data_IF_419853044436
#
_entry.id   IF_419853044436
#
_cell.length_a   1.000
_cell.length_b   1.000
_cell.length_c   1.000
_cell.angle_alpha   90.00
_cell.angle_beta   90.00
_cell.angle_gamma   90.00
#
_symmetry.space_group_name_H-M   'P 1'
#
loop_
_entity.id
_entity.type
_entity.pdbx_description
1 polymer ?
#
# COMPACT_ATOMS: atom_id res chain seq x y z
N UNK A 1 45.63 17.78 33.95
CA UNK A 1 44.88 17.69 33.12
C UNK A 1 43.79 16.51 33.88
N UNK A 2 42.48 16.78 33.86
CA UNK A 2 41.58 16.34 34.51
C UNK A 2 40.57 15.16 33.41
N UNK A 3 41.32 14.37 33.50
CA UNK A 3 40.07 13.75 32.26
C UNK A 3 37.99 13.89 32.76
N UNK A 4 37.73 14.56 32.08
CA UNK A 4 36.27 14.43 32.27
C UNK A 4 35.63 12.95 32.02
N UNK A 5 35.42 11.82 32.45
CA UNK A 5 34.68 11.44 32.07
C UNK A 5 33.20 11.36 32.32
N UNK A 6 33.12 11.64 30.48
CA UNK A 6 31.94 11.84 30.23
C UNK A 6 30.55 10.96 30.53
N UNK A 7 29.82 11.18 30.91
CA UNK A 7 28.54 10.41 31.50
C UNK A 7 27.90 10.04 29.90
N UNK A 8 27.46 8.97 29.57
CA UNK A 8 26.95 9.27 28.41
C UNK A 8 25.51 9.56 28.69
N UNK A 9 24.85 10.15 27.23
CA UNK A 9 23.90 10.92 26.78
C UNK A 9 22.34 9.71 28.02
N UNK A 10 21.67 10.64 28.76
CA UNK A 10 20.60 10.44 29.60
C UNK A 10 19.16 9.43 28.48
N UNK A 11 19.40 9.60 26.91
CA UNK A 11 18.99 9.08 26.10
C UNK A 11 19.15 7.46 25.74
N UNK A 12 20.66 7.65 26.17
CA UNK A 12 21.50 6.15 26.42
C UNK A 12 20.59 5.02 27.78
N UNK A 13 20.42 5.65 28.53
CA UNK A 13 19.98 5.12 30.27
C UNK A 13 18.35 4.77 29.95
N UNK A 14 17.67 5.23 29.15
CA UNK A 14 16.28 5.18 28.97
C UNK A 14 16.13 3.70 28.03
N UNK A 15 16.50 3.19 27.39
CA UNK A 15 16.36 2.06 26.49
C UNK A 15 16.69 0.82 27.42
N UNK A 16 16.99 0.88 28.78
CA UNK A 16 16.95 -0.47 29.22
C UNK A 16 15.25 -0.60 30.08
N UNK A 17 14.73 0.40 30.42
CA UNK A 17 13.05 0.21 30.74
C UNK A 17 12.43 0.43 30.45
N UNK A 18 12.49 0.32 28.52
CA UNK A 18 10.73 0.50 27.70
C UNK A 18 9.73 -0.32 28.33
N UNK A 19 9.52 -0.66 29.05
CA UNK A 19 8.39 -1.60 29.81
C UNK A 19 7.68 -2.01 28.21
N UNK A 20 6.82 -1.41 27.70
CA UNK A 20 6.00 -1.11 26.59
C UNK A 20 6.36 -1.08 25.13
N UNK A 21 7.68 -1.17 24.81
CA UNK A 21 8.02 -2.03 23.59
C UNK A 21 8.91 -3.39 23.52
N UNK A 22 8.85 -4.10 24.81
CA UNK A 22 9.72 -5.25 24.70
C UNK A 22 8.63 -5.97 23.44
N UNK A 23 7.67 -6.08 22.77
CA UNK A 23 6.92 -7.15 21.85
C UNK A 23 6.50 -6.05 20.96
N UNK A 24 7.22 -6.14 19.62
CA UNK A 24 7.10 -5.41 18.38
C UNK A 24 6.18 -6.10 17.71
N UNK A 25 5.13 -5.43 17.36
CA UNK A 25 4.36 -5.80 15.93
C UNK A 25 5.07 -5.73 14.50
N UNK A 26 4.96 -6.76 13.57
CA UNK A 26 5.52 -6.46 12.30
C UNK A 26 4.06 -6.23 11.29
N UNK A 27 4.48 -5.80 10.15
CA UNK A 27 3.38 -5.77 8.99
C UNK A 27 1.98 -5.81 9.30
N UNK A 28 2.11 -4.96 10.18
CA UNK A 28 0.64 -4.68 10.29
C UNK A 28 -0.32 -3.92 9.47
N UNK A 29 -1.39 -4.43 9.01
CA UNK A 29 -2.38 -3.24 7.84
C UNK A 29 -2.83 -2.62 8.30
N UNK A 30 -3.04 -1.11 7.62
CA UNK A 30 -4.18 -0.21 7.75
C UNK A 30 -5.38 -0.87 7.71
N UNK A 31 -5.97 -2.03 6.98
CA UNK A 31 -7.19 -2.40 6.82
C UNK A 31 -7.12 -4.02 6.44
N UNK A 32 -7.57 -4.84 7.17
CA UNK A 32 -7.84 -6.17 7.11
C UNK A 32 -9.03 -6.59 6.18
N UNK A 33 -9.88 -6.71 5.44
CA UNK A 33 -10.73 -7.37 4.80
C UNK A 33 -11.57 -8.17 5.71
N UNK A 34 -12.92 -7.88 5.83
CA UNK A 34 -13.90 -8.45 6.54
C UNK A 34 -14.30 -9.75 6.00
N UNK A 35 -14.51 -10.23 7.25
CA UNK A 35 -14.39 -12.08 6.41
C UNK A 35 -13.04 -12.80 6.39
N UNK A 36 -11.76 -12.67 6.34
CA UNK A 36 -10.86 -13.25 6.28
C UNK A 36 -10.02 -13.83 7.47
N UNK A 37 -9.28 -14.53 7.59
CA UNK A 37 -8.39 -14.74 9.20
C UNK A 37 -7.14 -13.58 9.01
N UNK A 38 -7.30 -13.03 10.19
CA UNK A 38 -5.74 -12.29 10.37
C UNK A 38 -4.91 -12.77 11.38
N UNK A 39 -3.69 -12.96 10.30
CA UNK A 39 -2.57 -13.42 10.46
C UNK A 39 -1.73 -12.21 11.35
N UNK A 40 -1.45 -12.23 12.73
CA UNK A 40 -0.84 -11.28 13.57
C UNK A 40 0.77 -11.33 13.75
N UNK A 41 1.73 -10.90 13.07
CA UNK A 41 3.24 -10.86 12.99
C UNK A 41 3.69 -10.21 14.23
N UNK A 42 4.73 -10.43 15.54
CA UNK A 42 4.91 -10.28 16.20
C UNK A 42 6.38 -10.40 16.44
N UNK A 43 7.45 -9.86 17.29
CA UNK A 43 8.90 -10.19 17.47
C UNK A 43 9.35 -9.85 18.88
N UNK A 44 9.79 -10.71 19.18
CA UNK A 44 10.27 -10.24 21.31
C UNK A 44 11.83 -9.68 21.00
N UNK A 45 12.04 -8.83 21.81
CA UNK A 45 13.53 -7.98 22.17
C UNK A 45 14.19 -8.55 22.75
N UNK A 46 15.52 -8.75 22.83
CA UNK A 46 16.58 -9.43 23.22
C UNK A 46 16.63 -9.65 25.12
N UNK A 47 15.83 -8.89 25.44
CA UNK A 47 15.55 -9.53 27.07
C UNK A 47 14.28 -9.60 27.10
N UNK A 48 13.17 -9.75 26.98
CA UNK A 48 12.07 -10.56 27.08
C UNK A 48 11.62 -11.50 27.00
N UNK A 49 10.92 -12.10 27.90
CA UNK A 49 10.90 -13.61 28.62
C UNK A 49 9.53 -13.76 28.29
N UNK A 50 8.84 -14.48 27.23
CA UNK A 50 7.16 -14.41 26.97
C UNK A 50 6.67 -16.10 28.01
N UNK A 51 5.70 -16.01 28.45
CA UNK A 51 5.00 -16.35 28.90
C UNK A 51 3.91 -17.59 28.89
N UNK A 52 3.58 -18.55 29.25
CA UNK A 52 2.27 -19.47 29.13
C UNK A 52 0.83 -18.68 29.11
N UNK A 53 0.62 -17.73 29.70
CA UNK A 53 -0.50 -17.00 30.12
C UNK A 53 -0.25 -15.83 29.48
N UNK A 54 0.32 -15.17 28.54
CA UNK A 54 0.72 -14.17 27.88
C UNK A 54 -0.10 -14.14 26.47
N UNK A 55 -0.35 -13.17 26.28
CA UNK A 55 -2.02 -12.95 24.99
C UNK A 55 -1.78 -11.92 24.56
N UNK A 56 -2.09 -12.51 22.79
CA UNK A 56 -2.47 -11.15 22.09
C UNK A 56 -3.72 -10.83 22.03
N UNK A 57 -4.29 -9.66 22.49
CA UNK A 57 -5.32 -8.81 22.24
C UNK A 57 -5.93 -8.03 20.96
N UNK A 58 -6.91 -7.95 20.60
CA UNK A 58 -7.34 -6.96 19.56
C UNK A 58 -8.53 -5.70 20.74
N UNK A 59 -7.94 -4.71 20.53
CA UNK A 59 -8.51 -3.79 21.47
C UNK A 59 -8.64 -2.07 20.27
N UNK A 60 -10.04 -1.79 20.72
CA UNK A 60 -11.46 -0.69 19.88
C UNK A 60 -9.68 0.91 20.39
N UNK A 61 -8.76 1.25 19.86
CA UNK A 61 -8.28 2.37 20.16
C UNK A 61 -9.21 3.45 21.19
N UNK A 62 -8.62 3.94 22.01
CA UNK A 62 -9.25 4.32 23.36
C UNK A 62 -9.92 3.25 24.49
N UNK A 63 -8.97 2.02 24.71
CA UNK A 63 -9.38 1.38 25.15
C UNK A 63 -8.66 1.79 26.46
N UNK A 64 -9.12 1.64 28.31
CA UNK A 64 -8.68 1.76 29.30
C UNK A 64 -7.79 0.55 30.24
N UNK A 65 -8.74 -0.50 30.29
CA UNK A 65 -7.88 -1.69 30.67
C UNK A 65 -8.00 -2.69 29.95
N UNK A 66 -7.05 -3.84 30.20
CA UNK A 66 -6.61 -5.04 29.50
C UNK A 66 -8.05 -5.67 29.71
N UNK A 67 -8.84 -5.74 30.08
CA UNK A 67 -10.46 -6.34 30.14
C UNK A 67 -11.25 -5.87 29.02
N UNK A 68 -11.28 -5.21 28.37
CA UNK A 68 -12.07 -4.01 26.88
C UNK A 68 -11.23 -4.94 25.88
N UNK A 69 -10.63 -5.94 26.15
CA UNK A 69 -10.66 -6.81 24.22
C UNK A 69 -11.77 -7.02 23.83
N UNK A 70 -11.92 -6.84 22.93
CA UNK A 70 -12.07 -7.44 21.60
C UNK A 70 -12.67 -9.33 21.48
N UNK A 71 -11.61 -9.35 21.40
CA UNK A 71 -11.06 -10.78 21.16
C UNK A 71 -9.38 -11.09 21.39
N UNK A 72 -9.43 -12.36 21.65
CA UNK A 72 -8.08 -12.43 21.83
C UNK A 72 -7.37 -13.96 21.76
N UNK A 73 -6.18 -14.06 21.07
CA UNK A 73 -5.81 -15.37 21.35
C UNK A 73 -4.11 -15.61 22.28
N UNK A 74 -3.90 -16.58 22.57
CA UNK A 74 -3.13 -17.07 23.57
C UNK A 74 -1.66 -16.78 22.70
N UNK A 75 -0.14 -16.36 23.54
CA UNK A 75 0.92 -16.66 22.40
C UNK A 75 1.40 -17.78 22.62
N UNK A 76 1.92 -18.41 21.29
CA UNK A 76 2.71 -19.57 21.42
C UNK A 76 3.72 -19.33 21.54
N UNK A 77 4.36 -20.46 22.41
CA UNK A 77 5.88 -19.79 22.83
C UNK A 77 6.78 -20.64 21.64
N UNK A 78 7.83 -20.25 21.13
CA UNK A 78 8.72 -20.75 21.07
C UNK A 78 9.87 -21.73 21.09
N UNK A 79 9.52 -23.15 20.39
CA UNK A 79 10.39 -24.28 20.75
C UNK A 79 11.73 -24.12 21.30
N UNK A 80 12.12 -23.41 20.77
CA UNK A 80 13.78 -23.14 21.16
C UNK A 80 13.70 -21.41 20.93
N UNK A 81 14.18 -20.56 22.56
CA UNK A 81 14.20 -19.70 22.70
C UNK A 81 15.44 -18.89 22.61
N UNK A 82 16.61 -19.70 22.35
CA UNK A 82 17.92 -19.17 21.85
C UNK A 82 18.18 -18.68 20.79
N UNK A 83 17.54 -19.20 19.50
CA UNK A 83 17.61 -19.13 18.33
C UNK A 83 17.20 -17.40 17.58
N UNK A 84 18.30 -17.24 17.29
CA UNK A 84 17.81 -15.81 16.59
C UNK A 84 16.47 -15.38 15.58
N UNK A 85 16.35 -16.74 14.63
CA UNK A 85 15.25 -16.72 13.71
C UNK A 85 14.00 -17.55 14.63
N UNK A 86 13.97 -18.03 15.90
CA UNK A 86 12.92 -18.06 16.61
C UNK A 86 12.28 -16.83 16.82
N UNK A 87 12.67 -15.79 16.50
CA UNK A 87 12.24 -14.89 17.41
C UNK A 87 10.50 -13.89 16.80
N UNK A 88 10.49 -14.37 15.71
CA UNK A 88 9.64 -13.81 14.59
C UNK A 88 8.23 -14.71 14.67
N UNK A 89 7.65 -14.43 15.57
CA UNK A 89 5.98 -15.16 16.00
C UNK A 89 4.72 -14.89 14.85
N UNK A 90 3.53 -16.00 15.36
CA UNK A 90 2.29 -15.09 14.36
C UNK A 90 1.58 -16.19 15.49
N UNK A 91 0.39 -15.65 15.08
CA UNK A 91 -0.69 -15.81 15.83
C UNK A 91 -2.01 -15.46 14.79
N UNK A 92 -2.69 -16.35 14.72
CA UNK A 92 -3.61 -16.70 13.55
C UNK A 92 -5.38 -15.97 14.56
N UNK A 93 -5.95 -14.33 14.12
CA UNK A 93 -7.35 -14.40 14.72
C UNK A 93 -8.43 -14.88 13.52
N UNK A 94 -8.83 -15.78 14.12
CA UNK A 94 -10.37 -16.45 13.05
C UNK A 94 -11.25 -15.34 12.64
N UNK A 95 -11.81 -15.11 11.39
CA UNK A 95 -12.52 -14.15 10.89
C UNK A 95 -13.62 -14.12 11.98
N UNK A 96 -14.22 -15.15 12.05
CA UNK A 96 -15.70 -15.23 13.21
C UNK A 96 -15.74 -14.75 14.16
N UNK A 97 -14.49 -14.19 14.72
CA UNK A 97 -14.20 -13.44 16.01
C UNK A 97 -13.96 -12.13 15.96
N UNK A 98 -13.62 -11.54 14.53
CA UNK A 98 -13.50 -10.65 14.59
C UNK A 98 -14.19 -9.28 14.53
N UNK A 99 -13.95 -8.02 14.81
CA UNK A 99 -14.80 -6.74 14.66
C UNK A 99 -15.40 -6.49 13.06
N UNK A 100 -16.74 -6.37 13.38
CA UNK A 100 -17.84 -6.23 12.06
C UNK A 100 -18.31 -4.46 11.89
N UNK A 101 -17.82 -3.51 12.96
CA UNK A 101 -17.91 -2.55 12.17
C UNK A 101 -16.62 -1.42 11.58
N UNK A 102 -16.99 -0.32 11.94
CA UNK A 102 -15.98 0.28 11.01
C UNK A 102 -14.46 1.25 12.05
N UNK A 103 -14.18 0.84 13.18
CA UNK A 103 -14.15 1.38 14.44
C UNK A 103 -12.56 1.03 14.44
N UNK A 104 -11.51 1.86 14.88
CA UNK A 104 -9.95 2.03 14.83
C UNK A 104 -9.66 0.97 15.78
N UNK A 105 -8.79 -0.60 15.87
CA UNK A 105 -8.52 -1.48 16.48
C UNK A 105 -6.82 -1.40 16.57
N UNK A 106 -6.50 -1.81 17.23
CA UNK A 106 -4.91 -2.55 17.60
C UNK A 106 -4.71 -3.63 18.27
N UNK A 107 -3.40 -4.42 17.55
CA UNK A 107 -3.30 -4.95 18.69
C UNK A 107 -2.45 -4.67 19.83
N UNK A 108 -2.72 -5.53 21.12
CA UNK A 108 -1.80 -5.64 22.45
C UNK A 108 -1.25 -6.26 22.61
N UNK A 109 -0.11 -6.80 22.85
CA UNK A 109 0.47 -8.07 23.72
C UNK A 109 0.62 -7.69 25.36
N UNK A 110 -0.56 -8.53 25.86
CA UNK A 110 -0.32 -8.31 27.10
C UNK A 110 -0.05 -9.77 28.02
N UNK A 111 1.19 -9.17 29.12
CA UNK A 111 1.74 -10.50 29.78
C UNK A 111 0.65 -11.14 30.84
N UNK A 112 1.00 -12.47 31.02
CA UNK A 112 0.21 -12.95 32.60
C UNK A 112 0.14 -11.88 33.79
N UNK A 113 1.10 -10.98 33.96
CA UNK A 113 0.51 -9.66 34.87
C UNK A 113 -0.27 -8.78 34.68
N UNK A 114 -1.00 -9.17 33.45
CA UNK A 114 -2.00 -8.17 33.01
C UNK A 114 -1.18 -6.89 32.09
N UNK A 115 0.11 -6.72 32.10
CA UNK A 115 0.54 -5.91 31.72
C UNK A 115 0.72 -5.80 30.32
N UNK A 116 0.82 -4.08 29.51
CA UNK A 116 0.99 -4.48 27.98
C UNK A 116 2.25 -3.88 27.52
N UNK A 117 2.77 -4.73 27.10
CA UNK A 117 4.20 -5.10 26.85
C UNK A 117 4.45 -4.49 25.13
N UNK A 118 3.61 -4.82 24.64
CA UNK A 118 3.51 -3.95 23.05
C UNK A 118 2.02 -3.64 22.76
N UNK A 119 2.45 -2.55 21.12
CA UNK A 119 0.94 -2.31 20.88
C UNK A 119 1.16 -1.96 19.62
N UNK A 120 0.43 -2.08 18.42
CA UNK A 120 0.67 -1.97 16.89
C UNK A 120 -0.09 -0.84 16.23
N UNK A 121 0.41 -0.48 15.60
CA UNK A 121 -0.28 0.67 14.88
C UNK A 121 -2.01 0.49 14.58
N UNK A 122 -3.18 1.55 14.76
CA UNK A 122 -4.38 1.12 14.50
C UNK A 122 -4.55 0.81 12.74
N UNK A 123 -5.31 -0.23 12.93
CA UNK A 123 -6.27 -0.58 11.46
C UNK A 123 -8.05 -0.94 11.94
N UNK A 124 -8.23 -1.04 10.65
CA UNK A 124 -9.66 -1.29 10.66
C UNK A 124 -10.26 -2.54 10.26
N UNK A 125 -11.38 -3.14 10.38
CA UNK A 125 -11.83 -4.46 9.34
C UNK A 125 -13.04 -4.00 8.25
N UNK A 126 -12.17 -3.18 6.84
CA UNK A 126 -12.91 -2.57 5.52
C UNK A 126 -12.00 -3.04 4.58
N UNK A 127 -12.72 -2.76 3.20
CA UNK A 127 -12.28 -3.06 2.34
C UNK A 127 -11.26 -1.56 2.06
N UNK A 128 -10.11 -1.37 1.42
CA UNK A 128 -9.03 -0.29 0.78
C UNK A 128 -10.37 0.55 0.47
N UNK A 129 -10.50 1.69 0.33
CA UNK A 129 -11.24 2.58 -0.45
C UNK A 129 -10.34 3.37 -1.42
N UNK A 130 -10.66 3.43 -2.73
CA UNK A 130 -9.71 4.38 -3.63
C UNK A 130 -9.17 5.72 -3.08
N UNK A 131 -10.34 6.38 -2.07
CA UNK A 131 -9.75 8.02 -1.30
C UNK A 131 -8.74 7.57 0.00
N UNK A 132 -8.31 6.57 0.14
CA UNK A 132 -7.25 6.43 1.16
C UNK A 132 -6.30 6.37 0.54
N UNK A 133 -5.97 5.89 -0.70
CA UNK A 133 -4.99 5.69 -1.60
C UNK A 133 -4.28 7.69 -2.17
N UNK A 134 -3.18 7.84 -1.50
CA UNK A 134 -2.70 9.71 -1.34
C UNK A 134 -1.13 9.38 -2.35
N UNK A 135 -1.90 9.74 -3.91
CA UNK A 135 -0.28 9.64 -4.50
C UNK A 135 0.85 10.91 -4.51
N UNK A 136 1.41 10.53 -4.24
CA UNK A 136 2.58 11.88 -4.10
C UNK A 136 3.42 11.69 -4.98
N UNK A 137 3.37 12.63 -5.77
CA UNK A 137 4.27 13.00 -7.16
C UNK A 137 5.42 14.33 -6.44
N UNK A 138 6.49 14.01 -7.27
CA UNK A 138 7.46 15.38 -7.20
C UNK A 138 6.84 16.93 -7.95
N UNK A 139 7.04 17.55 -7.78
CA UNK A 139 6.60 18.87 -8.33
C UNK A 139 7.34 18.71 -9.66
N UNK A 140 8.40 18.46 -9.53
CA UNK A 140 9.29 18.13 -11.36
C UNK A 140 8.83 17.22 -11.90
N UNK A 141 8.50 16.03 -11.12
CA UNK A 141 7.57 14.83 -12.12
C UNK A 141 6.35 15.62 -12.80
N UNK A 142 5.85 16.11 -12.43
CA UNK A 142 4.26 16.89 -12.85
C UNK A 142 4.71 17.31 -13.68
N UNK A 143 5.65 18.95 -13.74
CA UNK A 143 5.96 19.61 -14.66
C UNK A 143 6.53 19.17 -16.06
N UNK A 144 7.27 17.90 -15.91
CA UNK A 144 7.32 16.91 -17.12
C UNK A 144 6.44 16.15 -17.33
N UNK A 145 5.53 15.98 -17.13
CA UNK A 145 4.49 15.48 -17.63
C UNK A 145 3.27 16.09 -18.33
N UNK A 146 3.30 17.13 -17.50
CA UNK A 146 2.64 18.48 -18.29
C UNK A 146 2.92 19.30 -19.67
N UNK A 147 4.00 19.28 -19.26
CA UNK A 147 5.26 19.66 -20.84
C UNK A 147 4.94 18.60 -21.84
N UNK A 148 5.56 17.08 -21.24
CA UNK A 148 4.77 16.16 -22.39
C UNK A 148 3.42 16.13 -23.10
N UNK A 149 3.07 15.99 -21.94
CA UNK A 149 1.70 16.31 -22.58
C UNK A 149 0.94 17.09 -23.46
N UNK A 150 1.69 18.45 -23.64
CA UNK A 150 1.31 19.61 -23.87
C UNK A 150 1.94 19.18 -25.12
N UNK A 151 3.39 18.38 -25.32
CA UNK A 151 3.86 18.09 -27.04
C UNK A 151 3.11 17.45 -27.66
N UNK A 152 2.54 16.18 -26.79
CA UNK A 152 1.52 14.88 -27.19
C UNK A 152 0.50 15.75 -28.11
N UNK A 153 -0.20 16.45 -27.24
CA UNK A 153 -1.53 17.29 -28.18
C UNK A 153 -1.38 17.85 -29.31
N UNK A 154 -0.06 18.62 -29.34
CA UNK A 154 0.29 19.44 -30.14
C UNK A 154 0.37 18.54 -31.84
N UNK A 155 1.27 17.30 -31.39
CA UNK A 155 1.91 16.46 -32.21
C UNK A 155 0.19 15.65 -32.88
N UNK A 156 -0.43 15.53 -32.18
CA UNK A 156 -1.68 14.60 -32.06
C UNK A 156 -2.58 15.91 -32.91
N UNK A 157 -2.67 17.43 -32.65
CA UNK A 157 -3.22 17.72 -33.79
C UNK A 157 -2.88 18.16 -34.65
N UNK A 158 -1.65 18.28 -35.54
CA UNK A 158 -0.50 18.33 -36.51
C UNK A 158 -0.90 16.83 -37.27
N UNK A 159 -0.48 15.79 -36.77
CA UNK A 159 -1.13 14.79 -37.52
C UNK A 159 -2.59 14.62 -38.29
N UNK A 160 -3.57 14.78 -37.13
CA UNK A 160 -4.97 15.35 -37.64
C UNK A 160 -5.40 15.70 -38.28
N UNK A 161 -5.08 16.96 -38.46
CA UNK A 161 -4.78 18.08 -39.76
C UNK A 161 -3.80 17.43 -41.17
N UNK A 162 -2.98 16.78 -40.82
CA UNK A 162 -2.47 16.17 -42.15
C UNK A 162 -3.25 14.98 -42.50
N UNK A 163 -3.90 14.04 -41.54
CA UNK A 163 -4.44 13.18 -42.15
C UNK A 163 -5.85 13.90 -43.14
N UNK A 164 -6.34 14.82 -42.40
CA UNK A 164 -7.60 15.46 -43.58
C UNK A 164 -7.19 16.30 -44.36
N UNK A 165 -5.59 16.27 -44.60
CA UNK A 165 -5.42 16.89 -45.86
C UNK A 165 -5.04 15.87 -46.92
N UNK A 166 -4.05 14.56 -46.62
CA UNK A 166 -4.10 13.95 -47.57
C UNK A 166 -5.11 12.91 -47.95
N UNK A 167 -6.44 13.29 -46.75
CA UNK A 167 -7.84 12.67 -47.55
C UNK A 167 -8.33 13.59 -48.44
N UNK A 168 -8.18 14.41 -48.55
CA UNK A 168 -8.62 15.73 -49.55
C UNK A 168 -8.03 15.45 -51.00
N UNK A 169 -6.66 15.54 -50.73
CA UNK A 169 -5.97 15.34 -52.08
C UNK A 169 -6.72 13.77 -52.66
N UNK A 170 -6.07 12.72 -51.60
CA UNK A 170 -6.64 11.60 -52.30
C UNK A 170 -8.07 11.66 -52.84
N UNK A 171 -9.14 12.33 -52.53
CA UNK A 171 -9.97 12.30 -52.71
C UNK A 171 -10.65 13.02 -53.91
N UNK A 172 -9.20 14.03 -54.19
CA UNK A 172 -9.70 14.92 -55.44
C UNK A 172 -8.77 14.30 -56.35
N UNK A 173 -8.18 13.55 -56.53
CA UNK A 173 -7.15 12.86 -57.36
C UNK A 173 -8.10 11.69 -57.45
N UNK A 174 -8.48 10.49 -56.63
CA UNK A 174 -9.58 10.28 -57.58
C UNK A 174 -10.46 10.66 -58.75
N UNK A 175 -11.00 11.83 -58.15
CA UNK A 175 -12.21 12.11 -59.08
C UNK A 175 -11.16 12.69 -60.48
N UNK A 176 -9.85 12.88 -60.48
CA UNK A 176 -9.57 13.14 -61.94
C UNK A 176 -9.24 12.17 -62.30
N UNK A 177 -8.76 10.86 -61.78
CA UNK A 177 -8.83 9.55 -62.60
C UNK A 177 -9.81 9.05 -63.02
N UNK A 178 -11.28 9.47 -62.14
CA UNK A 178 -12.06 8.85 -63.22
C UNK A 178 -12.29 9.97 -64.17
N UNK A 179 -12.55 10.98 -63.88
CA UNK A 179 -13.00 11.88 -65.15
C UNK A 179 -11.77 11.39 -66.85
N UNK A 180 -10.83 11.38 -66.30
CA UNK A 180 -9.62 10.73 -67.47
C UNK A 180 -9.97 9.46 -67.69
N UNK A 181 -10.70 8.69 -66.99
CA UNK A 181 -11.20 7.00 -67.44
C UNK A 181 -12.44 7.43 -68.27
N UNK A 182 -13.29 8.37 -67.99
CA UNK A 182 -14.13 7.85 -68.88
C UNK A 182 -13.55 9.37 -69.94
N UNK A 183 -13.16 10.15 -69.89
CA UNK A 183 -12.30 10.94 -71.57
C UNK A 183 -11.61 10.01 -72.36
N UNK A 184 -11.10 8.86 -71.85
CA UNK A 184 -10.24 7.71 -72.67
C UNK A 184 -11.16 6.90 -73.19
N UNK A 185 -12.63 6.41 -72.71
CA UNK A 185 -13.78 5.29 -72.95
C UNK A 185 -14.82 6.14 -73.82
N UNK A 186 -14.87 7.36 -73.92
CA UNK A 186 -15.41 8.16 -74.82
C UNK A 186 -14.54 8.30 -76.22
N UNK A 187 -12.94 8.77 -76.29
CA UNK A 187 -12.28 8.26 -77.25
C UNK A 187 -12.08 7.48 -77.61
N UNK A 188 -12.00 6.16 -76.88
CA UNK A 188 -11.95 4.53 -77.64
C UNK A 188 -13.16 4.30 -78.45
N UNK A 189 -14.54 4.86 -77.81
CA UNK A 189 -16.08 4.42 -78.17
C UNK A 189 -16.07 5.01 -79.93
N UNK A 190 -15.50 6.41 -79.86
CA UNK A 190 -15.71 7.20 -81.57
C UNK A 190 -14.55 6.64 -82.69
N UNK A 191 -13.06 5.97 -81.86
CA UNK A 191 -12.39 5.38 -82.69
C UNK A 191 -12.99 3.88 -83.22
N UNK A 192 -14.00 3.39 -83.14
CA UNK A 192 -14.30 1.90 -83.00
C UNK A 192 -15.42 2.30 -84.54
N UNK A 193 -16.18 3.65 -84.67
CA UNK A 193 -16.90 3.65 -85.52
C UNK A 193 -16.39 4.28 -86.95
#
# INVERSE_FOLDING_TARGET
>A
MEETIKDPPTSAVLLDHCHFSQVIFNSVEKFYIPGGDVTCHYTFTQHFIPRRKDWIGIFRVGWKTTREYYTFMWVTLPIDLNNKSAKQQEVQFKAYYLPKDDEYYQFCYVDEDGVVRGASIPFQFRPENEEDILVVTTQGEVEEIEQHNKELCKENQELKDSCVSLQKQNSDMQAELQKKQEELETLQSINKK
#
